data_IF_123033099518
#
_entry.id   IF_123033099518
#
_cell.length_a   1.000
_cell.length_b   1.000
_cell.length_c   1.000
_cell.angle_alpha   90.00
_cell.angle_beta   90.00
_cell.angle_gamma   90.00
#
_symmetry.space_group_name_H-M   'P 1'
#
loop_
_entity.id
_entity.type
_entity.pdbx_description
1 polymer ?
#
# COMPACT_ATOMS: atom_id res chain seq x y z
N UNK A 1 -33.50 -28.32 -23.65
CA UNK A 1 -32.37 -27.66 -22.94
C UNK A 1 -32.52 -26.03 -23.86
N UNK A 2 -33.38 -25.41 -23.77
CA UNK A 2 -33.08 -24.19 -24.57
C UNK A 2 -32.11 -22.93 -24.67
N UNK A 3 -31.70 -23.43 -26.25
CA UNK A 3 -30.32 -22.26 -26.77
C UNK A 3 -31.25 -21.07 -26.57
N UNK A 4 -32.00 -20.84 -26.69
CA UNK A 4 -32.19 -19.36 -26.19
C UNK A 4 -32.30 -19.24 -24.54
N UNK A 5 -32.28 -19.55 -23.85
CA UNK A 5 -32.26 -19.70 -22.06
C UNK A 5 -30.89 -19.65 -21.92
N UNK A 6 -30.32 -20.06 -22.62
CA UNK A 6 -28.65 -19.90 -21.88
C UNK A 6 -27.99 -19.04 -22.60
N UNK A 7 -28.29 -18.47 -24.26
CA UNK A 7 -28.27 -17.03 -24.87
C UNK A 7 -28.57 -15.69 -24.06
N UNK A 8 -29.64 -15.74 -23.40
CA UNK A 8 -30.17 -14.70 -22.33
C UNK A 8 -29.34 -14.84 -21.20
N UNK A 9 -29.26 -15.98 -20.73
CA UNK A 9 -28.11 -15.97 -18.98
C UNK A 9 -27.09 -15.46 -19.87
N UNK A 10 -25.72 -15.44 -20.46
CA UNK A 10 -24.94 -14.87 -21.68
C UNK A 10 -24.97 -13.74 -21.71
N UNK A 11 -25.84 -13.17 -22.25
CA UNK A 11 -26.14 -11.98 -22.49
C UNK A 11 -26.47 -10.87 -21.13
N UNK A 12 -26.95 -11.54 -20.52
CA UNK A 12 -27.19 -11.30 -19.22
C UNK A 12 -25.94 -11.29 -17.78
N UNK A 13 -25.24 -12.03 -18.11
CA UNK A 13 -24.01 -11.83 -17.83
C UNK A 13 -22.59 -11.27 -18.23
N UNK A 14 -23.20 -11.02 -19.49
CA UNK A 14 -21.81 -10.14 -20.33
C UNK A 14 -22.64 -8.41 -19.93
N UNK A 15 -23.48 -8.38 -19.70
CA UNK A 15 -24.33 -6.81 -19.91
C UNK A 15 -23.82 -6.64 -18.14
N UNK A 16 -24.23 -7.46 -17.16
CA UNK A 16 -24.56 -7.19 -15.85
C UNK A 16 -22.59 -7.53 -15.67
N UNK A 17 -21.43 -7.17 -16.74
CA UNK A 17 -20.30 -6.45 -16.34
C UNK A 17 -20.45 -5.59 -15.86
N UNK A 18 -20.47 -5.56 -14.54
CA UNK A 18 -20.44 -4.32 -13.57
C UNK A 18 -19.28 -3.01 -14.30
N UNK A 19 -19.94 -1.75 -14.34
CA UNK A 19 -19.30 -0.47 -15.09
C UNK A 19 -18.50 -0.58 -13.92
N UNK A 20 -17.13 -1.01 -13.64
CA UNK A 20 -15.81 -0.31 -13.00
C UNK A 20 -16.19 1.00 -12.85
N UNK A 21 -16.61 1.76 -12.05
CA UNK A 21 -16.19 3.13 -11.70
C UNK A 21 -14.93 3.07 -11.66
N UNK A 22 -14.06 3.79 -12.37
CA UNK A 22 -12.57 4.07 -12.27
C UNK A 22 -12.79 5.30 -11.28
N UNK A 23 -12.08 5.78 -10.33
CA UNK A 23 -12.09 6.79 -9.86
C UNK A 23 -11.37 7.78 -10.78
N UNK A 24 -11.56 8.83 -10.50
CA UNK A 24 -11.26 10.20 -11.50
C UNK A 24 -9.87 10.59 -10.70
N UNK A 25 -9.41 11.55 -11.33
CA UNK A 25 -7.67 12.14 -10.99
C UNK A 25 -8.26 12.67 -9.46
N UNK A 26 -9.38 13.57 -9.50
CA UNK A 26 -9.61 14.66 -8.46
C UNK A 26 -10.08 14.05 -7.68
N UNK A 27 -10.84 12.64 -7.19
CA UNK A 27 -11.62 12.13 -7.14
C UNK A 27 -10.10 11.47 -5.99
N UNK A 28 -9.45 11.13 -6.29
CA UNK A 28 -7.67 10.16 -5.59
C UNK A 28 -7.09 11.65 -4.88
N UNK A 29 -6.98 12.64 -5.18
CA UNK A 29 -6.40 14.01 -4.83
C UNK A 29 -7.11 13.98 -3.81
N UNK A 30 -8.27 14.33 -3.75
CA UNK A 30 -9.25 14.80 -2.39
C UNK A 30 -9.12 13.12 -1.49
N UNK A 31 -8.45 11.83 -2.74
CA UNK A 31 -8.47 11.29 -1.00
C UNK A 31 -7.17 10.88 -0.54
N UNK A 32 -6.17 11.70 -1.15
CA UNK A 32 -4.74 11.69 -0.31
C UNK A 32 -4.57 12.87 0.54
N UNK A 33 -5.41 14.14 0.17
CA UNK A 33 -5.30 15.37 1.28
C UNK A 33 -5.63 14.41 2.11
N UNK A 34 -6.67 14.13 2.18
CA UNK A 34 -7.86 13.53 3.71
C UNK A 34 -6.72 12.52 4.41
N UNK A 35 -5.38 12.22 4.00
CA UNK A 35 -5.11 11.18 4.64
C UNK A 35 -4.15 12.45 5.75
N UNK A 36 -4.28 13.70 5.69
CA UNK A 36 -3.76 14.48 6.93
C UNK A 36 -4.35 14.84 8.22
N UNK A 37 -6.07 14.41 7.56
CA UNK A 37 -7.01 15.56 8.03
C UNK A 37 -7.06 14.58 9.43
N UNK A 38 -8.17 14.70 10.15
CA UNK A 38 -9.33 14.19 11.22
C UNK A 38 -8.92 12.76 10.98
N UNK A 39 -9.29 12.42 11.92
CA UNK A 39 -8.93 10.21 12.32
C UNK A 39 -10.03 9.92 10.74
N UNK A 40 -11.62 10.39 11.04
CA UNK A 40 -12.76 9.65 10.27
C UNK A 40 -11.95 10.01 8.27
N UNK A 41 -11.66 11.05 8.15
CA UNK A 41 -10.97 11.78 7.03
C UNK A 41 -9.58 10.57 6.59
N UNK A 42 -8.82 10.15 7.71
CA UNK A 42 -7.84 9.59 7.58
C UNK A 42 -7.87 7.85 7.62
N UNK A 43 -8.82 7.56 8.10
CA UNK A 43 -9.07 6.16 8.40
C UNK A 43 -10.20 5.93 6.69
N UNK A 44 -10.96 6.43 6.45
CA UNK A 44 -11.37 6.38 4.99
C UNK A 44 -10.30 6.62 3.94
N UNK A 45 -9.78 7.46 3.41
CA UNK A 45 -8.69 7.65 2.57
C UNK A 45 -7.62 6.41 2.93
N UNK A 46 -7.31 6.05 3.70
CA UNK A 46 -5.88 4.78 3.89
C UNK A 46 -6.81 3.81 3.84
N UNK A 47 -8.33 3.55 3.65
CA UNK A 47 -9.06 2.02 3.07
C UNK A 47 -8.79 2.68 2.23
N UNK A 48 -9.38 3.23 1.37
CA UNK A 48 -9.62 3.56 -0.01
C UNK A 48 -8.31 3.24 -0.54
N UNK A 49 -7.30 3.83 -0.11
CA UNK A 49 -6.23 3.78 -1.15
C UNK A 49 -5.55 1.80 -0.84
N UNK A 50 -5.57 1.53 -0.01
CA UNK A 50 -5.53 0.19 0.16
C UNK A 50 -6.57 -1.25 -0.58
N UNK A 51 -8.04 -0.81 -0.54
CA UNK A 51 -8.83 -0.93 -1.22
C UNK A 51 -8.65 -1.07 -2.79
N UNK A 52 -7.58 -0.12 -3.20
CA UNK A 52 -7.42 -0.03 -4.61
C UNK A 52 -6.38 -0.47 -4.78
N UNK A 53 -5.72 -0.64 -3.63
CA UNK A 53 -4.37 -1.14 -4.01
C UNK A 53 -4.30 -3.05 -3.94
N UNK A 54 -5.23 -3.61 -3.14
CA UNK A 54 -5.05 -4.94 -2.41
C UNK A 54 -5.46 -5.73 -3.32
N UNK A 55 -4.70 -6.67 -3.75
CA UNK A 55 -4.46 -7.85 -4.79
C UNK A 55 -6.35 -8.50 -4.10
N UNK A 56 -6.80 -8.43 -3.11
CA UNK A 56 -8.34 -8.93 -2.69
C UNK A 56 -9.54 -7.84 -3.60
N UNK A 57 -9.01 -7.16 -4.22
CA UNK A 57 -9.64 -6.32 -5.01
C UNK A 57 -9.49 -7.00 -6.28
N UNK A 58 -10.63 -7.69 -7.34
CA UNK A 58 -10.54 -8.56 -8.04
C UNK A 58 -9.93 -7.79 -9.48
N UNK A 59 -10.25 -6.02 -9.20
CA UNK A 59 -10.03 -5.48 -10.21
C UNK A 59 -8.32 -4.65 -10.28
N UNK A 60 -7.76 -5.14 -9.25
CA UNK A 60 -6.51 -4.76 -8.85
C UNK A 60 -5.52 -4.22 -9.86
N UNK A 61 -5.28 -5.43 -10.46
CA UNK A 61 -4.60 -5.22 -12.31
C UNK A 61 -5.03 -4.05 -12.80
N UNK A 62 -6.35 -3.82 -13.46
CA UNK A 62 -6.97 -2.66 -13.87
C UNK A 62 -6.89 -0.99 -13.32
N UNK A 63 -6.40 -1.48 -11.69
CA UNK A 63 -6.19 0.03 -10.94
C UNK A 63 -4.89 0.23 -10.97
N UNK A 64 -3.39 -0.39 -11.57
CA UNK A 64 -2.40 0.12 -12.07
C UNK A 64 -2.54 1.49 -12.96
N UNK A 65 -3.52 1.89 -13.58
CA UNK A 65 -3.68 3.14 -14.42
C UNK A 65 -4.43 4.51 -13.22
N UNK A 66 -4.99 3.89 -12.45
CA UNK A 66 -5.18 4.76 -10.99
C UNK A 66 -4.01 4.74 -10.61
N UNK A 67 -3.17 4.05 -10.23
CA UNK A 67 -1.91 4.46 -9.53
C UNK A 67 -1.03 5.22 -10.06
N UNK A 68 -0.97 5.10 -11.31
CA UNK A 68 0.18 6.46 -12.35
C UNK A 68 -1.03 7.37 -12.13
N UNK A 69 -1.81 7.54 -11.93
CA UNK A 69 -2.59 8.51 -11.70
C UNK A 69 -2.63 9.45 -10.06
N UNK A 70 -2.70 8.56 -9.61
CA UNK A 70 -1.77 9.07 -8.01
C UNK A 70 -0.55 9.38 -8.35
N UNK A 71 0.41 8.72 -8.82
CA UNK A 71 1.78 9.41 -9.72
C UNK A 71 1.83 10.69 -10.14
N UNK A 72 0.64 11.07 -11.34
CA UNK A 72 0.53 12.30 -11.45
C UNK A 72 0.03 13.51 -10.54
N UNK A 73 -0.21 13.11 -9.70
CA UNK A 73 -0.87 14.10 -8.45
C UNK A 73 0.10 14.75 -7.81
N UNK A 74 1.45 14.51 -7.53
CA UNK A 74 2.44 15.11 -7.00
C UNK A 74 3.31 13.79 -6.34
N UNK A 75 4.11 13.15 -6.65
CA UNK A 75 4.94 11.93 -6.17
C UNK A 75 5.51 12.59 -4.70
N UNK A 76 5.23 12.11 -3.59
CA UNK A 76 5.34 12.55 -2.81
C UNK A 76 4.35 12.07 -1.20
N UNK A 77 3.36 13.02 -1.83
CA UNK A 77 1.94 13.13 -0.69
C UNK A 77 0.99 11.95 -0.41
N UNK A 78 0.96 10.95 -1.10
CA UNK A 78 0.69 9.57 -0.87
C UNK A 78 1.28 8.49 0.04
N UNK A 79 3.06 8.77 -0.16
CA UNK A 79 3.61 7.97 0.55
C UNK A 79 4.05 8.34 1.63
N UNK A 80 4.31 9.64 1.69
CA UNK A 80 4.52 10.91 2.94
C UNK A 80 3.18 10.65 4.20
N UNK A 81 1.76 10.74 3.27
CA UNK A 81 0.78 11.00 3.64
C UNK A 81 0.43 9.50 4.69
N UNK A 82 0.60 8.41 3.91
CA UNK A 82 0.78 6.84 4.57
C UNK A 82 1.78 6.64 5.61
N UNK A 83 3.20 7.54 5.34
CA UNK A 83 4.19 6.97 6.29
C UNK A 83 3.57 7.76 7.82
N UNK A 84 2.70 9.59 7.36
CA UNK A 84 2.82 9.76 8.90
C UNK A 84 1.36 9.13 9.28
N UNK A 85 0.60 8.71 8.79
CA UNK A 85 -0.67 7.59 9.69
C UNK A 85 0.18 6.31 10.14
N UNK A 86 1.18 6.25 10.17
CA UNK A 86 1.86 5.43 11.22
C UNK A 86 2.49 5.61 12.65
N UNK A 87 2.17 6.77 12.73
CA UNK A 87 2.32 7.39 14.02
C UNK A 87 1.06 7.70 14.91
N UNK A 88 -0.25 7.22 14.40
CA UNK A 88 -1.23 7.56 14.81
C UNK A 88 -1.68 6.55 15.50
N UNK A 89 -1.99 7.24 16.80
CA UNK A 89 -2.57 5.86 18.07
C UNK A 89 -3.50 4.61 17.51
N UNK A 90 -4.31 5.37 16.40
CA UNK A 90 -5.34 4.05 15.87
C UNK A 90 -4.64 2.91 15.18
N UNK A 91 -4.87 1.82 15.67
CA UNK A 91 -4.63 0.06 15.10
C UNK A 91 -4.91 0.67 13.40
N UNK A 92 -6.10 0.87 13.11
CA UNK A 92 -6.62 0.21 11.83
C UNK A 92 -5.97 1.17 11.26
N UNK A 93 -6.03 2.70 11.46
CA UNK A 93 -5.72 3.56 10.19
C UNK A 93 -3.65 2.80 9.80
N UNK A 94 -3.07 2.73 10.80
CA UNK A 94 -1.85 1.98 10.69
C UNK A 94 -1.90 0.65 9.72
N UNK A 95 -2.97 -0.11 10.03
CA UNK A 95 -2.90 -1.42 9.63
C UNK A 95 -3.41 -1.39 7.89
N UNK A 96 -3.95 -0.07 7.94
CA UNK A 96 -4.49 0.21 6.30
C UNK A 96 -3.29 0.86 5.55
N UNK A 97 -2.78 1.69 6.75
CA UNK A 97 -1.35 2.68 5.70
C UNK A 97 -0.26 1.40 5.58
N UNK A 98 -0.19 0.80 6.50
CA UNK A 98 0.80 -0.28 6.20
C UNK A 98 0.74 -1.50 4.83
N UNK A 99 -0.60 -1.52 4.97
CA UNK A 99 -1.15 -2.73 3.85
C UNK A 99 -1.24 -1.85 2.80
N UNK A 100 -1.42 -0.81 2.03
CA UNK A 100 -0.84 -0.09 1.24
C UNK A 100 0.43 0.07 0.70
N UNK A 101 1.04 0.26 1.84
CA UNK A 101 2.65 0.94 1.89
C UNK A 101 3.02 -0.50 1.16
N UNK A 102 3.06 -1.78 1.66
CA UNK A 102 3.07 -3.12 1.26
C UNK A 102 2.91 -3.09 0.01
N UNK A 103 1.63 -3.03 -0.81
CA UNK A 103 1.44 -2.99 -2.06
C UNK A 103 1.61 -2.61 -3.11
N UNK A 104 1.80 -0.87 -2.88
CA UNK A 104 2.18 0.21 -3.57
C UNK A 104 3.57 0.03 -4.52
N UNK A 105 4.43 -0.70 -3.61
CA UNK A 105 6.06 -0.90 -4.61
C UNK A 105 5.88 -2.03 -5.80
N UNK A 106 4.87 -2.88 -5.49
CA UNK A 106 4.67 -4.14 -6.76
C UNK A 106 3.88 -3.50 -8.06
N UNK A 107 3.12 -2.60 -7.66
CA UNK A 107 2.71 -1.62 -9.13
C UNK A 107 3.73 -1.19 -10.11
N UNK A 108 4.92 -0.66 -9.72
CA UNK A 108 5.59 -0.17 -10.45
C UNK A 108 6.97 0.14 -10.67
N UNK A 109 8.52 -0.06 -10.99
CA UNK A 109 9.43 -0.01 -10.03
C UNK A 109 9.87 1.62 -9.97
N UNK A 110 8.80 2.88 -10.33
CA UNK A 110 9.43 3.96 -9.81
C UNK A 110 8.09 4.46 -8.42
N UNK A 111 7.62 3.36 -7.93
CA UNK A 111 7.21 3.04 -7.02
C UNK A 111 7.95 2.91 -5.79
N UNK A 112 8.60 1.78 -5.91
CA UNK A 112 9.62 0.98 -5.44
C UNK A 112 10.90 2.57 -5.31
N UNK A 113 11.42 3.30 -6.06
CA UNK A 113 11.99 4.28 -6.10
C UNK A 113 11.86 5.37 -5.01
N UNK A 114 10.49 6.25 -5.16
CA UNK A 114 9.67 6.84 -4.31
C UNK A 114 9.79 6.16 -2.98
N UNK A 115 9.36 5.43 -2.69
CA UNK A 115 9.30 4.59 -1.35
C UNK A 115 10.82 4.99 -0.59
N UNK A 116 11.41 4.40 -1.17
CA UNK A 116 13.07 4.46 -0.50
C UNK A 116 13.42 5.65 -0.15
N UNK A 117 13.22 6.61 -1.37
CA UNK A 117 13.04 8.00 -0.82
C UNK A 117 12.38 8.72 0.17
N UNK A 118 11.04 7.95 0.72
CA UNK A 118 10.61 8.41 1.39
C UNK A 118 10.84 9.04 2.73
N UNK A 119 11.27 10.23 3.62
CA UNK A 119 11.61 10.57 4.60
C UNK A 119 11.13 10.15 5.73
N UNK A 120 11.72 9.68 6.84
CA UNK A 120 11.47 8.79 7.84
C UNK A 120 10.48 7.20 7.89
N UNK A 121 9.97 6.70 6.72
CA UNK A 121 9.09 5.84 6.38
C UNK A 121 10.11 4.13 7.03
N UNK A 122 11.84 4.38 7.02
CA UNK A 122 12.17 2.99 7.16
C UNK A 122 12.50 3.18 8.91
N UNK A 123 12.90 4.35 9.60
CA UNK A 123 13.20 4.54 10.90
C UNK A 123 11.02 4.20 11.79
N UNK A 124 10.52 4.90 10.83
CA UNK A 124 8.66 4.24 11.51
C UNK A 124 9.05 2.68 11.94
N UNK A 125 8.82 1.84 10.31
CA UNK A 125 8.75 0.84 9.83
C UNK A 125 9.27 0.10 10.68
N UNK A 126 10.39 0.71 11.73
CA UNK A 126 11.41 0.24 12.41
C UNK A 126 11.17 0.19 13.97
N UNK A 127 11.10 0.71 13.98
CA UNK A 127 9.77 1.45 15.06
C UNK A 127 8.66 0.61 15.39
N UNK A 128 7.63 0.12 14.51
CA UNK A 128 6.57 -0.24 14.60
C UNK A 128 7.08 -1.98 14.86
N UNK A 129 8.55 -2.22 14.38
CA UNK A 129 8.75 -3.84 14.31
C UNK A 129 9.19 -3.96 16.08
N UNK A 130 9.70 -3.20 16.64
CA UNK A 130 10.61 -3.45 18.06
C UNK A 130 9.25 -3.45 18.86
N UNK A 131 7.95 -2.77 18.46
CA UNK A 131 6.87 -3.18 20.14
C UNK A 131 6.76 -4.30 20.13
N UNK A 132 7.16 -4.36 21.64
CA UNK A 132 7.04 -5.53 22.57
C UNK A 132 5.28 -5.50 23.14
N UNK A 133 4.38 -5.04 22.35
CA UNK A 133 2.77 -5.42 22.69
C UNK A 133 2.40 -6.36 22.13
N UNK A 134 1.98 -7.06 22.52
CA UNK A 134 1.57 -8.80 22.23
C UNK A 134 -0.02 -8.15 21.13
N UNK A 135 -0.62 -7.14 22.22
CA UNK A 135 -2.15 -6.85 20.90
C UNK A 135 -1.74 -5.64 19.65
N UNK A 136 -0.56 -5.82 19.55
CA UNK A 136 0.18 -5.37 18.06
C UNK A 136 0.94 -5.86 17.28
N UNK A 137 0.51 -7.39 17.65
CA UNK A 137 1.21 -8.32 16.64
C UNK A 137 0.65 -8.33 15.15
N UNK A 138 -0.01 -7.84 14.72
CA UNK A 138 -0.78 -7.62 13.15
C UNK A 138 0.34 -6.24 12.75
N UNK A 139 0.23 -5.45 13.26
CA UNK A 139 0.98 -4.08 12.98
C UNK A 139 2.39 -4.33 12.64
N UNK A 140 3.01 -5.50 14.06
CA UNK A 140 4.55 -5.98 13.69
C UNK A 140 4.63 -6.59 12.13
N UNK A 141 3.91 -7.58 11.91
CA UNK A 141 3.75 -8.75 11.10
C UNK A 141 3.80 -8.20 9.48
N UNK A 142 2.81 -6.65 9.32
CA UNK A 142 2.65 -5.99 8.66
C UNK A 142 4.03 -4.75 7.74
N UNK A 143 4.56 -4.47 9.10
CA UNK A 143 5.78 -3.64 9.20
C UNK A 143 6.67 -4.50 8.96
N UNK A 144 7.06 -5.52 8.97
CA UNK A 144 7.95 -6.54 8.87
C UNK A 144 7.81 -6.94 7.00
N UNK A 145 6.63 -7.26 6.76
CA UNK A 145 6.23 -7.47 5.31
C UNK A 145 6.44 -6.00 4.53
N UNK A 146 6.30 -4.86 5.05
CA UNK A 146 6.85 -3.56 4.34
C UNK A 146 7.91 -3.57 4.38
N UNK A 147 9.20 -3.83 5.29
CA UNK A 147 10.48 -3.75 5.18
C UNK A 147 10.99 -4.48 4.29
N UNK A 148 10.20 -5.85 4.23
CA UNK A 148 10.74 -6.78 3.80
C UNK A 148 10.58 -6.49 1.20
N UNK A 149 9.57 -5.48 1.37
CA UNK A 149 9.15 -5.21 0.51
C UNK A 149 10.05 -3.99 0.08
N UNK A 150 10.40 -3.04 1.01
CA UNK A 150 12.11 -2.31 1.13
C UNK A 150 13.28 -2.82 0.29
N UNK A 151 13.62 -4.07 1.30
CA UNK A 151 14.60 -4.54 1.29
C UNK A 151 14.89 -5.47 -0.16
N UNK A 152 13.74 -6.14 -0.37
CA UNK A 152 13.85 -7.08 -1.70
C UNK A 152 13.96 -5.55 -2.88
N UNK A 153 13.83 -4.43 -2.74
CA UNK A 153 13.77 -2.93 -3.69
C UNK A 153 15.54 -3.19 -3.68
N UNK A 154 15.94 -3.39 -2.23
CA UNK A 154 17.45 -3.04 -2.15
C UNK A 154 18.50 -4.31 -2.13
N UNK A 155 17.72 -5.14 -2.25
CA UNK A 155 18.90 -6.42 -2.71
C UNK A 155 19.16 -6.89 -3.98
N UNK A 156 18.82 -5.42 -5.09
CA UNK A 156 19.39 -5.87 -6.74
C UNK A 156 20.54 -4.80 -6.63
N UNK A 157 21.61 -4.94 -7.79
CA UNK A 157 22.72 -4.09 -7.39
C UNK A 157 22.43 -3.08 -7.99
N UNK A 158 21.24 -1.84 -8.06
CA UNK A 158 21.27 -0.56 -7.92
C UNK A 158 20.28 -0.44 -6.19
N UNK A 159 20.63 -1.34 -5.02
CA UNK A 159 20.17 -0.51 -4.14
C UNK A 159 20.36 0.82 -3.29
N UNK A 160 19.01 1.10 -3.00
CA UNK A 160 19.70 2.49 -1.88
C UNK A 160 20.18 2.13 -0.59
N UNK A 161 21.51 3.17 -0.86
CA UNK A 161 22.43 2.35 -0.05
C UNK A 161 21.82 2.66 1.41
N UNK A 162 21.07 3.76 1.69
CA UNK A 162 20.51 4.31 2.81
C UNK A 162 19.43 3.35 3.37
N UNK A 163 18.77 2.48 2.79
CA UNK A 163 18.20 1.26 2.90
C UNK A 163 19.06 0.19 3.60
N UNK A 164 20.13 -0.17 2.43
CA UNK A 164 21.08 -1.50 3.23
C UNK A 164 21.92 -0.76 4.79
N UNK A 165 22.04 0.45 4.79
CA UNK A 165 22.88 1.12 6.02
C UNK A 165 21.57 1.09 7.39
N UNK A 166 20.79 0.69 7.23
CA UNK A 166 19.74 1.23 8.22
C UNK A 166 19.40 -0.43 8.12
N UNK A 167 19.07 -1.46 7.13
CA UNK A 167 18.82 -2.42 8.03
C UNK A 167 20.18 -3.25 8.68
N UNK A 168 21.38 -2.70 8.36
CA UNK A 168 22.80 -3.43 8.38
C UNK A 168 22.65 -2.63 9.99
N UNK A 169 22.62 -1.76 10.54
CA UNK A 169 22.58 -0.86 11.56
C UNK A 169 21.45 -2.11 13.14
N UNK A 170 20.64 -2.85 12.62
CA UNK A 170 19.75 -3.55 12.99
C UNK A 170 19.82 -5.34 12.87
N UNK A 171 21.05 -5.52 13.17
CA UNK A 171 21.49 -7.57 12.95
C UNK A 171 20.20 -8.33 13.49
N UNK A 172 19.39 -8.13 14.40
CA UNK A 172 18.08 -9.01 14.30
C UNK A 172 17.24 -8.60 13.69
N UNK A 173 16.77 -6.97 13.20
CA UNK A 173 16.30 -6.81 12.41
C UNK A 173 16.34 -7.21 10.92
N UNK A 174 17.25 -7.58 10.28
CA UNK A 174 17.96 -8.24 9.24
C UNK A 174 17.55 -9.53 9.09
N UNK A 175 17.88 -10.51 10.19
CA UNK A 175 17.13 -11.68 10.73
C UNK A 175 15.62 -12.07 10.30
N UNK A 176 15.20 -10.88 11.30
CA UNK A 176 13.59 -11.34 11.17
C UNK A 176 13.33 -10.84 9.60
N UNK A 177 13.58 -9.79 9.16
CA UNK A 177 13.24 -9.46 7.72
C UNK A 177 13.72 -10.82 6.37
N UNK A 178 14.58 -11.93 7.49
CA UNK A 178 15.02 -12.85 6.06
C UNK A 178 14.43 -14.25 6.21
N UNK A 179 14.17 -14.01 7.72
CA UNK A 179 13.39 -16.03 8.19
C UNK A 179 12.00 -15.85 8.16
N UNK A 180 11.32 -14.77 7.30
CA UNK A 180 9.22 -14.85 7.23
C UNK A 180 9.62 -15.05 5.49
#
# INVERSE_FOLDING_TARGET
MDADEDKKKAALAKASREKIIKPSKLSLRITIERLGQDKQNAELASWTIWGLVSTWNPHWQRNQEILDTIRNIGQGDVFEGLTNLLNRKDTQIKLKALGALCQLPYFSRRNKQIMVQVPKLLPRLVRLMQVDDPWQHDIQQVAIRACRVIAAISSTPAANPGVCEALAAQPGLLQAVVQV
#
